data_IF_915054232949
#
_entry.id   IF_915054232949
#
_cell.length_a   1.000
_cell.length_b   1.000
_cell.length_c   1.000
_cell.angle_alpha   90.00
_cell.angle_beta   90.00
_cell.angle_gamma   90.00
#
_symmetry.space_group_name_H-M   'P 1'
#
loop_
_entity.id
_entity.type
_entity.pdbx_description
1 polymer ?
#
# COMPACT_ATOMS: atom_id res chain seq x y z
N UNK A 1 23.77 -13.87 -17.68
CA UNK A 1 22.58 -14.21 -17.56
C UNK A 1 23.22 -14.79 -16.67
N UNK A 2 22.63 -14.95 -15.71
CA UNK A 2 22.33 -16.21 -14.72
C UNK A 2 21.77 -16.82 -14.03
N UNK A 3 20.93 -17.78 -13.79
CA UNK A 3 19.72 -18.38 -13.24
C UNK A 3 19.29 -18.10 -11.82
N UNK A 4 18.61 -17.62 -11.44
CA UNK A 4 18.17 -17.30 -9.75
C UNK A 4 18.19 -18.69 -8.78
N UNK A 5 18.31 -19.77 -9.17
CA UNK A 5 17.90 -20.55 -8.31
C UNK A 5 19.26 -21.60 -7.80
N UNK A 6 19.65 -21.09 -6.61
CA UNK A 6 20.96 -22.25 -6.18
C UNK A 6 21.49 -21.21 -5.23
N UNK A 7 20.72 -20.89 -3.82
CA UNK A 7 21.38 -20.44 -2.71
C UNK A 7 20.72 -20.58 -1.36
N UNK A 8 19.89 -21.40 -1.12
CA UNK A 8 19.58 -21.37 0.31
C UNK A 8 20.55 -21.87 1.18
N UNK A 9 20.59 -20.67 2.14
CA UNK A 9 21.22 -21.26 3.76
C UNK A 9 20.69 -19.98 4.38
N UNK A 10 20.97 -18.63 4.54
CA UNK A 10 20.62 -17.43 5.15
C UNK A 10 20.29 -16.36 4.43
N UNK A 11 19.45 -16.64 3.20
CA UNK A 11 18.42 -15.92 1.89
C UNK A 11 17.19 -16.09 2.20
N UNK A 12 16.47 -17.37 2.16
CA UNK A 12 15.58 -17.83 1.44
C UNK A 12 14.08 -17.19 2.04
N UNK A 13 14.13 -17.20 3.39
CA UNK A 13 12.72 -16.36 4.25
C UNK A 13 12.87 -14.87 3.77
N UNK A 14 13.70 -13.87 3.34
CA UNK A 14 14.07 -12.59 3.33
C UNK A 14 13.81 -12.28 1.53
N UNK A 15 14.05 -13.04 1.05
CA UNK A 15 14.43 -13.31 -0.27
C UNK A 15 12.37 -13.43 -1.03
N UNK A 16 11.91 -14.22 0.08
CA UNK A 16 10.13 -14.57 -0.29
C UNK A 16 10.01 -13.16 0.00
N UNK A 17 10.17 -12.62 0.80
CA UNK A 17 9.74 -11.28 1.67
C UNK A 17 9.73 -10.38 0.86
N UNK A 18 10.81 -10.12 0.07
CA UNK A 18 10.88 -8.95 -0.84
C UNK A 18 10.31 -9.23 -1.82
N UNK A 19 10.17 -10.54 -2.66
CA UNK A 19 9.18 -10.52 -3.75
C UNK A 19 8.43 -10.83 -3.49
N UNK A 20 7.81 -11.14 -2.32
CA UNK A 20 6.20 -10.96 -1.78
C UNK A 20 5.64 -9.26 -1.98
N UNK A 21 6.53 -8.19 -1.14
CA UNK A 21 6.63 -7.13 -0.73
C UNK A 21 6.50 -6.50 -2.50
N UNK A 22 7.26 -7.06 -3.30
CA UNK A 22 7.38 -6.24 -5.20
C UNK A 22 6.32 -6.67 -5.32
N UNK A 23 5.59 -7.90 -5.07
CA UNK A 23 4.32 -7.95 -5.85
C UNK A 23 3.14 -7.11 -5.19
N UNK A 24 3.14 -7.26 -4.03
CA UNK A 24 2.25 -6.06 -3.30
C UNK A 24 2.24 -4.56 -3.36
N UNK A 25 3.23 -4.17 -3.88
CA UNK A 25 3.42 -2.70 -3.35
C UNK A 25 3.72 -2.37 -5.15
N UNK A 26 3.04 -3.47 -5.81
CA UNK A 26 2.61 -3.11 -7.33
C UNK A 26 1.17 -3.14 -7.34
N UNK A 27 0.72 -4.14 -6.93
CA UNK A 27 -0.78 -4.25 -6.86
C UNK A 27 -1.76 -3.47 -5.94
N UNK A 28 -0.98 -2.52 -4.98
CA UNK A 28 -1.88 -1.82 -4.08
C UNK A 28 -2.05 -0.61 -4.33
N UNK A 29 -1.15 0.25 -5.48
CA UNK A 29 -1.81 0.93 -6.16
C UNK A 29 -2.87 1.41 -7.10
N UNK A 30 -3.06 -0.05 -7.80
CA UNK A 30 -3.90 0.39 -8.92
C UNK A 30 -5.41 -0.09 -8.03
N UNK A 31 -5.28 -1.12 -6.84
CA UNK A 31 -6.49 -1.19 -6.25
C UNK A 31 -6.99 -0.02 -5.36
N UNK A 32 -6.21 0.71 -5.07
CA UNK A 32 -6.21 2.23 -4.65
C UNK A 32 -7.16 3.21 -5.51
N UNK A 33 -6.50 3.54 -6.76
CA UNK A 33 -7.43 3.85 -8.18
C UNK A 33 -8.59 3.60 -8.19
N UNK A 34 -9.16 2.25 -8.80
CA UNK A 34 -10.25 1.55 -8.51
C UNK A 34 -11.23 1.93 -7.55
N UNK A 35 -10.30 1.93 -5.97
CA UNK A 35 -11.39 2.71 -5.37
C UNK A 35 -11.56 3.61 -5.50
N UNK A 36 -10.55 4.60 -5.60
CA UNK A 36 -10.76 6.24 -5.54
C UNK A 36 -12.35 6.62 -6.87
N UNK A 37 -11.91 5.80 -7.65
CA UNK A 37 -13.04 5.53 -9.18
C UNK A 37 -14.43 5.07 -7.96
N UNK A 38 -14.36 4.01 -7.79
CA UNK A 38 -15.74 3.56 -7.21
C UNK A 38 -16.41 4.69 -6.02
N UNK A 39 -15.66 5.41 -4.80
CA UNK A 39 -16.03 6.22 -4.27
C UNK A 39 -16.56 7.41 -4.75
N UNK A 40 -16.00 7.57 -6.05
CA UNK A 40 -16.47 9.34 -7.08
C UNK A 40 -17.51 9.02 -7.61
N UNK A 41 -17.92 7.62 -7.99
CA UNK A 41 -19.39 7.17 -8.38
C UNK A 41 -20.43 7.11 -7.30
N UNK A 42 -20.13 6.64 -6.08
CA UNK A 42 -21.31 6.76 -4.93
C UNK A 42 -21.41 8.45 -5.21
N UNK A 43 -20.47 9.05 -5.04
CA UNK A 43 -20.56 10.46 -4.41
C UNK A 43 -21.63 11.23 -5.38
N UNK A 44 -21.20 10.80 -6.75
CA UNK A 44 -21.78 11.48 -8.08
C UNK A 44 -23.29 10.79 -8.06
N UNK A 45 -23.75 9.65 -7.67
CA UNK A 45 -24.64 8.93 -7.50
C UNK A 45 -25.98 10.27 -6.29
N UNK A 46 -25.60 10.09 -5.09
CA UNK A 46 -25.63 10.70 -3.97
C UNK A 46 -26.38 12.14 -4.39
N UNK A 47 -25.59 12.75 -4.98
CA UNK A 47 -25.72 14.08 -5.58
C UNK A 47 -26.84 13.90 -6.49
N UNK A 48 -26.70 13.41 -7.03
CA UNK A 48 -27.99 12.96 -8.41
C UNK A 48 -28.97 12.77 -7.69
N UNK A 49 -29.65 11.88 -6.75
CA UNK A 49 -30.71 11.57 -5.91
C UNK A 49 -31.30 12.46 -5.51
N UNK A 50 -31.10 13.82 -5.54
CA UNK A 50 -32.12 14.65 -5.34
C UNK A 50 -33.29 15.09 -4.48
N UNK A 51 -34.19 14.86 -4.79
CA UNK A 51 -35.76 14.73 -4.12
C UNK A 51 -36.41 13.26 -3.90
N UNK A 52 -35.34 12.52 -4.19
CA UNK A 52 -36.74 11.17 -4.37
C UNK A 52 -36.39 10.44 -2.89
N UNK A 53 -37.15 10.11 -1.87
CA UNK A 53 -36.51 9.79 -0.49
C UNK A 53 -36.21 8.42 -0.64
N UNK A 54 -36.30 7.39 -1.31
CA UNK A 54 -36.41 6.24 -1.48
C UNK A 54 -34.51 6.21 -2.54
N UNK A 55 -34.23 6.65 -3.48
CA UNK A 55 -32.93 6.94 -4.04
C UNK A 55 -32.36 7.41 -3.04
N UNK A 56 -32.45 8.64 -2.36
CA UNK A 56 -32.00 9.09 -1.60
C UNK A 56 -31.16 8.09 0.09
N UNK A 57 -32.10 7.29 0.96
CA UNK A 57 -31.73 6.08 1.69
C UNK A 57 -30.80 5.23 0.95
N UNK A 58 -31.17 4.76 -0.34
CA UNK A 58 -30.24 3.59 -0.85
C UNK A 58 -28.77 4.40 -1.34
N UNK A 59 -28.69 5.93 -1.85
CA UNK A 59 -27.54 7.02 -1.92
C UNK A 59 -26.91 7.06 -0.39
N UNK A 60 -27.29 7.27 0.76
CA UNK A 60 -27.15 7.51 1.55
C UNK A 60 -26.52 6.32 2.18
N UNK A 61 -26.59 4.71 1.97
CA UNK A 61 -26.05 3.09 2.17
C UNK A 61 -24.36 3.51 1.37
N UNK A 62 -24.74 3.86 0.05
CA UNK A 62 -23.42 3.85 -1.04
C UNK A 62 -22.68 4.62 -0.23
N UNK A 63 -23.19 5.96 0.11
CA UNK A 63 -21.75 7.00 0.44
C UNK A 63 -21.33 6.55 1.57
N UNK A 64 -21.85 5.82 2.49
CA UNK A 64 -21.28 5.36 3.51
C UNK A 64 -20.21 4.40 3.43
N UNK A 65 -20.54 3.18 2.98
CA UNK A 65 -19.45 2.42 2.15
C UNK A 65 -19.04 2.83 1.56
N UNK A 66 -18.61 3.62 0.63
CA UNK A 66 -17.82 4.11 -0.30
C UNK A 66 -16.57 5.02 1.37
N UNK A 67 -17.29 6.14 2.03
CA UNK A 67 -16.40 6.44 2.94
C UNK A 67 -15.82 4.88 3.54
N UNK A 68 -16.35 4.14 4.32
CA UNK A 68 -15.65 3.14 4.97
C UNK A 68 -14.55 2.13 4.09
N UNK A 69 -15.10 2.23 3.03
CA UNK A 69 -13.94 2.05 1.63
C UNK A 69 -12.56 2.78 1.69
N UNK A 70 -12.93 3.90 1.43
CA UNK A 70 -11.76 5.27 1.78
C UNK A 70 -10.51 4.83 3.02
N UNK A 71 -11.31 4.86 4.27
CA UNK A 71 -11.31 5.26 5.63
C UNK A 71 -10.37 3.95 5.59
N UNK A 72 -10.57 2.87 5.26
CA UNK A 72 -10.06 1.51 5.85
C UNK A 72 -8.94 1.82 4.63
N UNK A 73 -8.28 2.09 3.46
CA UNK A 73 -7.30 2.14 2.81
C UNK A 73 -6.61 3.02 3.50
N UNK A 74 -7.09 4.24 3.34
CA UNK A 74 -5.94 5.11 4.14
C UNK A 74 -5.45 4.66 5.51
N UNK A 75 -6.19 4.17 6.53
CA UNK A 75 -5.86 3.82 7.62
C UNK A 75 -4.55 2.66 7.42
N UNK A 76 -4.94 1.84 6.60
CA UNK A 76 -3.43 0.80 6.49
C UNK A 76 -2.36 1.64 5.91
N UNK A 77 -2.38 2.55 5.28
CA UNK A 77 -1.41 3.01 4.37
C UNK A 77 -0.58 4.23 5.72
N UNK A 78 -1.39 4.95 6.55
CA UNK A 78 -1.35 5.86 7.30
C UNK A 78 -0.50 5.10 8.07
N UNK A 79 -0.93 3.44 9.05
CA UNK A 79 -0.48 3.11 9.76
C UNK A 79 1.21 2.30 9.18
N UNK A 80 1.13 1.73 8.05
CA UNK A 80 2.35 1.73 7.59
C UNK A 80 3.09 2.53 7.95
N UNK A 81 2.64 3.51 7.13
CA UNK A 81 3.74 4.50 6.74
C UNK A 81 4.66 5.77 8.19
N UNK A 82 3.38 5.48 9.16
CA UNK A 82 3.89 5.84 10.91
C UNK A 82 4.48 5.15 11.51
N UNK A 83 4.30 3.28 11.00
CA UNK A 83 5.40 2.65 11.74
C UNK A 83 6.82 2.65 11.10
N UNK A 84 6.78 2.56 9.53
CA UNK A 84 7.93 2.90 8.88
C UNK A 84 8.51 4.17 9.43
N UNK A 85 7.98 5.30 10.01
CA UNK A 85 8.88 6.80 10.05
C UNK A 85 9.27 6.52 11.94
N UNK A 86 8.53 5.68 12.15
CA UNK A 86 8.86 5.47 13.92
C UNK A 86 9.60 4.90 14.51
N UNK A 87 10.27 3.96 13.60
CA UNK A 87 10.86 2.40 13.66
C UNK A 87 12.20 2.73 12.90
N UNK A 88 12.56 3.56 12.74
CA UNK A 88 13.92 4.17 12.07
C UNK A 88 15.63 3.15 11.83
N UNK A 89 14.74 2.09 10.90
CA UNK A 89 15.33 0.72 10.58
C UNK A 89 16.69 1.54 9.61
N UNK A 90 17.45 2.34 10.79
CA UNK A 90 18.59 2.80 9.60
C UNK A 90 19.53 1.60 9.24
N UNK A 91 19.11 0.48 8.12
CA UNK A 91 19.88 0.09 8.00
C UNK A 91 21.39 0.84 6.82
N UNK A 92 21.32 1.92 6.79
CA UNK A 92 22.62 2.64 6.58
C UNK A 92 23.87 1.84 7.44
N UNK A 93 24.34 0.27 7.05
CA UNK A 93 25.74 -0.06 7.58
C UNK A 93 26.38 1.40 7.27
N UNK A 94 27.45 1.78 8.08
CA UNK A 94 28.05 2.53 8.01
C UNK A 94 28.97 1.82 6.88
N UNK A 95 29.21 2.80 5.53
CA UNK A 95 30.10 2.86 4.53
C UNK A 95 31.88 3.28 5.01
N UNK A 96 31.19 3.30 6.19
CA UNK A 96 32.96 3.52 6.78
C UNK A 96 33.98 2.35 6.96
N UNK A 97 33.44 1.04 6.77
CA UNK A 97 34.40 0.39 7.06
C UNK A 97 35.32 -0.10 5.53
N UNK A 98 34.22 0.49 4.57
CA UNK A 98 35.03 0.47 2.88
C UNK A 98 36.27 1.37 3.06
N UNK A 99 35.85 2.16 3.57
CA UNK A 99 36.91 3.65 3.25
C UNK A 99 38.01 3.42 4.33
N UNK A 100 38.72 2.22 5.25
CA UNK A 100 39.47 2.00 5.77
C UNK A 100 40.58 1.13 5.60
N UNK A 101 39.86 0.13 4.65
CA UNK A 101 40.71 -0.52 3.95
C UNK A 101 41.67 0.09 3.00
N UNK A 102 42.74 0.14 2.92
CA UNK A 102 43.43 0.97 1.78
C UNK A 102 43.50 -0.36 0.46
N UNK A 103 42.99 -0.37 -0.66
CA UNK A 103 43.03 -1.33 -1.64
C UNK A 103 44.06 -1.58 -2.02
N UNK A 104 45.06 -2.62 -1.68
CA UNK A 104 46.26 -2.92 -1.96
C UNK A 104 45.85 -3.90 -2.94
#
# INVERSE_FOLDING_TARGET
MMFPFAAGAVGDVYELVDTVNAILSSIVPIIIAIAVIIFLIGVLKYVRAGEDEEERKKAKGLMIFGVIALFVMVSVWGLVNIIRGTLTLDTTMPDTIENLLPTI
#
